data_IF_780430349275
#
_entry.id   IF_780430349275
#
_cell.length_a   1.000
_cell.length_b   1.000
_cell.length_c   1.000
_cell.angle_alpha   90.00
_cell.angle_beta   90.00
_cell.angle_gamma   90.00
#
_symmetry.space_group_name_H-M   'P 1'
#
loop_
_entity.id
_entity.type
_entity.pdbx_description
1 polymer ?
#
# COMPACT_ATOMS: atom_id res chain seq x y z
N UNK A 1 -28.85 -37.30 10.61
CA UNK A 1 -29.22 -36.65 8.86
C UNK A 1 -27.55 -36.07 8.79
N UNK A 2 -26.79 -36.50 7.71
CA UNK A 2 -26.07 -35.82 7.96
C UNK A 2 -26.12 -35.38 6.33
N UNK A 3 -25.61 -33.98 7.10
CA UNK A 3 -25.64 -33.25 5.73
C UNK A 3 -24.32 -32.51 5.15
N UNK A 4 -24.77 -34.15 3.48
CA UNK A 4 -23.78 -34.10 2.64
C UNK A 4 -23.66 -32.72 1.84
N UNK A 5 -22.47 -32.20 1.46
CA UNK A 5 -22.06 -31.09 1.28
C UNK A 5 -21.76 -30.96 -0.27
N UNK A 6 -22.80 -30.44 -0.80
CA UNK A 6 -22.94 -30.62 -2.57
C UNK A 6 -21.28 -30.49 -3.15
N UNK A 7 -20.83 -30.98 -4.38
CA UNK A 7 -19.77 -31.77 -5.13
C UNK A 7 -18.98 -30.04 -5.36
N UNK A 8 -20.06 -29.08 -5.53
CA UNK A 8 -19.71 -27.92 -6.03
C UNK A 8 -19.07 -26.83 -4.56
N UNK A 9 -19.11 -27.25 -3.52
CA UNK A 9 -18.47 -26.29 -2.36
C UNK A 9 -16.61 -27.55 -2.45
N UNK A 10 -16.65 -28.65 -2.76
CA UNK A 10 -15.63 -29.05 -2.37
C UNK A 10 -14.74 -28.27 -3.62
N UNK A 11 -15.39 -28.65 -4.99
CA UNK A 11 -14.59 -27.67 -6.03
C UNK A 11 -13.81 -25.95 -5.78
N UNK A 12 -14.93 -25.37 -5.21
CA UNK A 12 -14.39 -24.15 -4.74
C UNK A 12 -13.58 -24.35 -3.95
N UNK A 13 -13.52 -25.24 -2.72
CA UNK A 13 -12.04 -25.15 -1.87
C UNK A 13 -11.07 -25.86 -2.49
N UNK A 14 -11.38 -26.49 -3.35
CA UNK A 14 -10.12 -26.90 -3.63
C UNK A 14 -9.70 -25.48 -4.62
N UNK A 15 -10.01 -24.67 -5.56
CA UNK A 15 -9.97 -24.10 -6.08
C UNK A 15 -8.78 -22.58 -5.56
N UNK A 16 -9.39 -22.58 -3.90
CA UNK A 16 -8.74 -21.69 -3.28
C UNK A 16 -7.41 -22.31 -2.52
N UNK A 17 -7.60 -23.20 -2.54
CA UNK A 17 -6.26 -24.23 -1.54
C UNK A 17 -5.29 -23.85 -3.25
N UNK A 18 -5.43 -24.17 -4.19
CA UNK A 18 -4.51 -24.22 -5.55
C UNK A 18 -4.47 -22.81 -5.78
N UNK A 19 -5.09 -21.66 -5.44
CA UNK A 19 -4.90 -20.38 -5.82
C UNK A 19 -3.60 -19.66 -4.49
N UNK A 20 -3.73 -20.50 -3.34
CA UNK A 20 -2.86 -20.10 -2.68
C UNK A 20 -1.04 -20.53 -2.92
N UNK A 21 -0.27 -19.34 -3.09
CA UNK A 21 0.75 -19.65 -3.72
C UNK A 21 1.78 -20.21 -2.33
N UNK A 22 2.61 -21.07 -2.84
CA UNK A 22 3.34 -21.85 -1.85
C UNK A 22 4.60 -20.92 -1.95
N UNK A 23 5.07 -20.18 -2.50
CA UNK A 23 5.98 -18.54 -2.60
C UNK A 23 5.29 -17.79 -2.21
N UNK A 24 5.66 -17.35 -1.25
CA UNK A 24 5.33 -15.81 -0.27
C UNK A 24 5.60 -14.49 -1.22
N UNK A 25 4.31 -14.08 -1.48
CA UNK A 25 4.57 -13.07 -2.30
C UNK A 25 5.11 -11.99 -2.15
N UNK A 26 6.42 -11.41 -2.71
CA UNK A 26 7.33 -10.17 -1.95
C UNK A 26 6.19 -8.97 -2.18
N UNK A 27 6.42 -8.42 -0.67
CA UNK A 27 4.81 -7.37 -0.69
C UNK A 27 5.68 -6.00 -0.19
N UNK A 28 5.23 -4.88 -1.24
CA UNK A 28 6.86 -4.11 -1.08
C UNK A 28 5.45 -2.86 -1.22
N UNK A 29 4.27 -2.65 -0.29
CA UNK A 29 3.39 -1.56 -0.42
C UNK A 29 4.65 -0.19 0.25
N UNK A 30 4.10 1.01 -0.40
CA UNK A 30 4.41 2.27 0.18
C UNK A 30 3.74 2.79 0.86
N UNK A 31 4.33 3.13 2.62
CA UNK A 31 3.86 3.26 3.56
C UNK A 31 4.45 5.05 3.81
N UNK A 32 3.77 5.70 4.25
CA UNK A 32 3.73 7.07 4.48
C UNK A 32 3.55 7.47 6.48
N UNK A 33 4.74 7.44 6.28
CA UNK A 33 4.84 8.50 8.16
C UNK A 33 4.19 9.60 8.03
N UNK A 34 2.79 9.36 9.01
CA UNK A 34 1.75 10.77 8.84
C UNK A 34 1.79 11.49 10.28
N UNK A 35 2.92 10.73 11.35
CA UNK A 35 3.00 11.82 12.93
C UNK A 35 4.50 12.26 12.77
N UNK A 36 5.27 11.70 12.13
CA UNK A 36 6.72 12.67 11.87
C UNK A 36 7.69 11.64 13.16
N UNK A 37 7.04 10.44 13.36
CA UNK A 37 8.04 10.02 14.52
C UNK A 37 8.70 8.49 13.96
N UNK A 38 8.67 8.58 13.01
CA UNK A 38 9.06 6.82 12.22
C UNK A 38 8.14 6.47 11.49
N UNK A 39 8.56 5.27 10.32
CA UNK A 39 7.70 4.25 10.11
C UNK A 39 7.19 3.40 10.69
N UNK A 40 6.42 3.14 11.36
CA UNK A 40 6.03 2.04 12.19
C UNK A 40 4.59 0.82 11.34
N UNK A 41 5.10 -0.38 11.87
CA UNK A 41 4.52 -1.73 11.33
C UNK A 41 4.35 -2.50 12.74
N UNK A 42 3.48 -3.47 12.46
CA UNK A 42 2.90 -4.16 13.16
C UNK A 42 3.28 -5.74 12.40
N UNK A 43 3.70 -7.24 13.58
CA UNK A 43 4.43 -7.76 12.87
C UNK A 43 2.83 -9.15 12.59
N UNK A 44 3.30 -9.81 11.47
CA UNK A 44 2.39 -11.00 11.41
C UNK A 44 1.02 -11.55 12.57
N UNK A 45 1.75 -11.70 13.60
CA UNK A 45 0.72 -12.35 14.66
C UNK A 45 -0.52 -11.18 15.15
N UNK A 46 0.13 -10.10 14.63
CA UNK A 46 -0.89 -9.14 15.20
C UNK A 46 -2.08 -8.01 13.90
N UNK A 47 -1.13 -8.39 12.72
CA UNK A 47 -1.42 -7.67 11.48
C UNK A 47 -2.49 -8.03 11.20
N UNK A 48 -2.92 -8.15 9.57
CA UNK A 48 -4.25 -8.24 9.41
C UNK A 48 -4.24 -8.94 8.23
N UNK A 49 -5.57 -9.44 7.39
CA UNK A 49 -5.45 -10.16 6.77
C UNK A 49 -5.96 -9.47 4.97
N UNK A 50 -5.24 -9.67 4.01
CA UNK A 50 -4.99 -8.45 2.65
C UNK A 50 -4.46 -9.76 1.67
N UNK A 51 -5.61 -9.41 0.35
CA UNK A 51 -4.88 -10.56 -0.38
C UNK A 51 -3.64 -9.28 -1.59
N UNK A 52 -2.75 -9.25 -1.13
CA UNK A 52 -1.67 -8.51 -2.12
C UNK A 52 -1.24 -8.90 -3.46
N UNK A 53 -1.59 -10.11 -3.56
CA UNK A 53 -1.35 -10.60 -5.04
C UNK A 53 -2.38 -10.72 -5.54
N UNK A 54 -3.74 -10.19 -5.25
CA UNK A 54 -5.05 -10.23 -6.36
C UNK A 54 -5.15 -11.35 -6.85
N UNK A 55 -5.13 -12.84 -6.28
CA UNK A 55 -5.20 -13.49 -6.69
C UNK A 55 -6.58 -14.38 -5.67
N UNK A 56 -6.79 -13.94 -5.03
CA UNK A 56 -8.72 -14.01 -4.61
C UNK A 56 -8.68 -14.68 -3.33
N UNK A 57 -7.51 -14.28 -2.62
CA UNK A 57 -7.38 -15.22 -1.15
C UNK A 57 -6.29 -14.09 -0.40
N UNK A 58 -7.30 -13.73 0.82
CA UNK A 58 -6.47 -12.61 1.91
C UNK A 58 -5.56 -13.41 2.86
N UNK A 59 -4.09 -13.68 2.85
CA UNK A 59 -3.35 -13.89 3.81
C UNK A 59 -3.14 -13.48 4.92
N UNK A 60 -2.60 -13.46 6.03
CA UNK A 60 -2.16 -12.89 7.05
C UNK A 60 -0.64 -12.60 6.98
N UNK A 61 -0.25 -11.39 7.56
CA UNK A 61 0.49 -10.55 7.12
C UNK A 61 0.73 -9.32 8.24
N UNK A 62 2.12 -9.19 8.13
CA UNK A 62 2.42 -7.85 8.92
C UNK A 62 1.59 -7.09 8.21
N UNK A 63 1.58 -5.43 8.75
CA UNK A 63 0.57 -4.50 8.65
C UNK A 63 1.21 -3.17 8.95
N UNK A 64 0.63 -2.07 8.10
CA UNK A 64 1.16 -0.54 8.64
C UNK A 64 0.62 -0.05 10.06
N UNK A 65 1.47 0.25 10.93
CA UNK A 65 0.76 1.12 12.18
C UNK A 65 -0.32 1.89 12.09
N UNK A 66 -1.13 1.85 13.12
CA UNK A 66 -3.00 2.87 12.80
C UNK A 66 -2.28 3.91 12.46
N UNK A 67 -1.31 4.68 13.24
CA UNK A 67 -0.86 6.33 13.24
C UNK A 67 -0.56 6.54 11.60
N UNK A 68 0.55 5.17 11.09
CA UNK A 68 0.83 5.80 9.55
C UNK A 68 -0.12 5.70 8.73
N UNK A 69 -0.07 5.46 6.93
CA UNK A 69 -1.07 5.27 6.26
C UNK A 69 -0.86 4.31 5.25
N UNK A 70 -0.79 3.94 4.21
CA UNK A 70 -0.55 3.29 3.11
C UNK A 70 -0.98 4.10 1.20
N UNK A 71 -0.12 4.12 0.51
CA UNK A 71 0.03 4.74 -0.31
C UNK A 71 -1.21 3.99 -1.19
N UNK A 72 -2.02 4.65 -1.86
CA UNK A 72 -3.39 4.11 -2.68
C UNK A 72 -3.86 4.41 -3.65
N UNK A 73 -4.41 3.66 -4.63
CA UNK A 73 -4.96 3.97 -5.67
C UNK A 73 -6.48 3.13 -6.46
N UNK A 74 -7.24 3.37 -5.97
CA UNK A 74 -8.52 2.59 -6.08
C UNK A 74 -8.74 2.32 -7.97
N UNK A 75 -8.20 1.80 -8.57
CA UNK A 75 -8.59 0.96 -9.98
C UNK A 75 -9.46 0.81 -10.69
N UNK A 76 -10.32 0.32 -9.94
CA UNK A 76 -11.32 -0.17 -10.44
C UNK A 76 -12.68 0.39 -10.29
N UNK A 77 -12.67 1.84 -9.77
CA UNK A 77 -13.69 2.72 -9.05
C UNK A 77 -14.89 2.01 -8.36
N UNK A 78 -14.17 1.10 -7.46
CA UNK A 78 -15.49 0.79 -6.45
C UNK A 78 -15.50 1.01 -5.44
N UNK A 79 -14.66 2.24 -4.75
CA UNK A 79 -14.38 3.35 -3.97
C UNK A 79 -14.04 2.59 -2.42
N UNK A 80 -13.24 0.83 -2.39
CA UNK A 80 -12.69 0.86 -1.26
C UNK A 80 -10.71 0.10 -2.02
N UNK A 81 -10.38 -0.14 -1.21
CA UNK A 81 -8.75 -0.60 -1.51
C UNK A 81 -9.11 -2.51 -1.20
N UNK A 82 -9.24 -3.28 -2.27
CA UNK A 82 -9.46 -4.66 -1.83
C UNK A 82 -8.46 -5.40 -2.33
N UNK A 83 -7.30 -5.17 -3.14
CA UNK A 83 -6.16 -5.97 -3.76
C UNK A 83 -4.83 -4.97 -3.43
N UNK A 84 -3.86 -6.45 -3.36
CA UNK A 84 -2.37 -5.04 -3.62
C UNK A 84 -2.22 -4.55 -5.11
N UNK A 85 -3.05 -5.04 -6.18
CA UNK A 85 -3.02 -3.96 -7.30
C UNK A 85 -3.70 -2.60 -6.70
N UNK A 86 -4.20 -2.06 -5.96
CA UNK A 86 -4.40 -1.48 -5.85
C UNK A 86 -3.64 -0.36 -4.21
N UNK A 87 -2.47 -0.98 -4.13
CA UNK A 87 -1.38 -0.78 -3.16
C UNK A 87 -0.35 0.14 -4.13
N UNK A 88 0.01 0.72 -4.17
CA UNK A 88 1.82 1.07 -4.53
C UNK A 88 2.88 -0.33 -4.55
N UNK A 89 3.17 -0.95 -4.95
CA UNK A 89 3.67 -2.43 -4.93
C UNK A 89 4.46 -3.07 -5.83
N UNK A 90 5.08 -3.78 -6.07
CA UNK A 90 6.14 -5.02 -7.04
C UNK A 90 4.28 -5.13 -7.95
N UNK A 91 3.11 -5.36 -6.83
CA UNK A 91 2.02 -5.78 -7.73
C UNK A 91 1.04 -5.00 -8.32
N UNK A 92 1.49 -3.77 -8.69
CA UNK A 92 1.01 -2.67 -9.36
C UNK A 92 1.52 -2.65 -10.53
N UNK A 93 0.14 -2.50 -11.62
CA UNK A 93 0.32 -2.47 -13.19
C UNK A 93 1.25 -1.01 -13.73
N UNK A 94 2.44 -1.56 -14.38
CA UNK A 94 2.66 0.35 -14.88
C UNK A 94 2.20 0.29 -16.32
N UNK A 95 2.03 1.42 -16.99
CA UNK A 95 1.30 2.50 -18.15
C UNK A 95 1.28 1.35 -19.27
N UNK A 96 2.53 1.03 -19.12
CA UNK A 96 2.95 -0.01 -20.39
C UNK A 96 2.88 -1.76 -20.44
N UNK A 97 1.70 -2.12 -19.36
CA UNK A 97 1.43 -3.16 -18.87
C UNK A 97 2.04 -3.97 -18.45
N UNK A 98 3.30 -3.63 -17.56
CA UNK A 98 4.35 -4.41 -16.71
C UNK A 98 4.18 -4.18 -15.13
N UNK A 99 4.63 -5.27 -14.64
CA UNK A 99 4.43 -5.47 -12.92
C UNK A 99 5.62 -4.84 -12.88
N UNK A 100 5.38 -3.49 -11.72
CA UNK A 100 6.63 -2.83 -10.99
C UNK A 100 7.44 -3.45 -10.71
N UNK A 101 8.37 -3.14 -10.37
CA UNK A 101 10.09 -3.92 -9.74
C UNK A 101 9.74 -3.63 -8.37
N UNK A 102 8.85 -2.37 -8.04
CA UNK A 102 8.64 -1.53 -6.42
C UNK A 102 7.95 -0.79 -6.34
N UNK A 103 7.26 -0.71 -5.61
CA UNK A 103 6.36 0.78 -4.61
C UNK A 103 6.87 2.10 -5.51
N UNK A 104 8.03 2.71 -5.41
CA UNK A 104 8.78 3.32 -5.78
C UNK A 104 9.01 4.08 -7.75
N UNK A 105 9.07 2.22 -8.20
CA UNK A 105 8.93 2.41 -10.02
C UNK A 105 7.24 2.71 -10.18
N UNK A 106 6.14 2.28 -9.36
CA UNK A 106 4.95 2.39 -9.76
C UNK A 106 4.74 3.82 -9.06
N UNK A 107 5.16 4.54 -8.26
CA UNK A 107 4.69 5.97 -8.50
C UNK A 107 5.36 6.91 -9.40
N UNK A 108 6.52 6.36 -9.77
CA UNK A 108 7.29 7.34 -11.13
C UNK A 108 7.09 7.27 -12.42
N UNK A 109 6.05 5.90 -12.34
CA UNK A 109 5.24 5.63 -13.45
C UNK A 109 4.14 6.57 -13.90
N UNK A 110 3.75 7.05 -12.68
CA UNK A 110 2.50 8.39 -12.63
C UNK A 110 3.04 9.95 -12.73
N UNK A 111 4.72 10.37 -13.12
CA UNK A 111 5.04 11.31 -13.17
C UNK A 111 4.91 11.73 -14.68
N UNK A 112 3.93 12.40 -15.30
CA UNK A 112 3.46 12.88 -16.31
C UNK A 112 4.25 14.05 -17.19
N UNK A 113 5.20 14.68 -16.26
CA UNK A 113 6.33 15.96 -16.74
C UNK A 113 8.29 15.97 -16.49
N UNK A 114 8.19 14.55 -15.74
CA UNK A 114 9.16 13.66 -15.55
C UNK A 114 10.20 14.70 -14.33
N UNK A 115 9.64 15.95 -13.73
CA UNK A 115 10.07 16.15 -12.81
C UNK A 115 10.88 15.83 -11.05
N UNK A 116 10.80 14.48 -11.09
CA UNK A 116 11.16 13.59 -10.34
C UNK A 116 10.06 13.59 -8.89
N UNK A 117 8.54 13.96 -9.06
CA UNK A 117 7.81 14.08 -7.72
C UNK A 117 6.44 13.86 -8.50
N UNK A 118 5.09 13.30 -7.96
CA UNK A 118 3.98 13.44 -8.23
C UNK A 118 3.41 14.63 -7.31
N UNK A 119 2.95 15.60 -7.90
CA UNK A 119 1.86 16.58 -8.04
C UNK A 119 0.94 17.12 -8.44
N UNK A 120 0.51 18.41 -7.76
CA UNK A 120 -0.93 18.85 -8.82
C UNK A 120 -0.78 19.28 -10.92
N UNK A 121 0.67 18.77 -10.96
CA UNK A 121 0.87 18.57 -12.48
C UNK A 121 0.48 17.64 -13.07
N UNK A 122 0.57 16.39 -12.14
CA UNK A 122 0.34 14.85 -12.77
C UNK A 122 -1.43 14.95 -12.94
N UNK A 123 -1.95 13.74 -14.04
CA UNK A 123 -3.05 13.79 -13.92
C UNK A 123 -3.26 12.84 -13.03
N UNK A 124 -2.88 11.88 -12.49
CA UNK A 124 -2.80 11.13 -11.77
C UNK A 124 -2.62 11.35 -10.10
N UNK A 125 -2.21 12.40 -9.82
CA UNK A 125 -2.64 13.29 -8.62
C UNK A 125 -3.69 13.21 -7.31
N UNK A 126 -4.63 13.59 -7.97
CA UNK A 126 -6.24 13.50 -7.32
C UNK A 126 -6.94 12.31 -7.21
N UNK A 127 -6.10 11.50 -7.82
CA UNK A 127 -6.79 9.58 -7.48
C UNK A 127 -5.85 9.21 -6.37
N UNK A 128 -4.85 9.56 -5.63
CA UNK A 128 -4.19 8.85 -5.25
C UNK A 128 -4.93 9.48 -3.50
N UNK A 129 -4.25 8.24 -2.50
CA UNK A 129 -5.13 8.32 -1.56
C UNK A 129 -4.12 8.01 -0.30
N UNK A 130 -4.20 8.28 0.77
CA UNK A 130 -3.53 7.40 1.95
C UNK A 130 -4.62 6.46 2.79
N UNK A 131 -5.01 5.59 2.79
CA UNK A 131 -5.41 4.70 3.70
C UNK A 131 -4.79 3.87 4.90
N UNK A 132 -5.39 4.99 6.15
CA UNK A 132 -4.92 4.71 7.07
C UNK A 132 -6.02 3.90 8.14
N UNK A 133 -5.74 2.55 7.98
CA UNK A 133 -6.07 1.32 8.96
C UNK A 133 -5.97 1.86 10.27
N UNK A 134 -7.32 2.28 10.45
CA UNK A 134 -7.00 2.78 12.66
C UNK A 134 -7.51 1.72 13.22
N UNK A 135 -8.24 0.83 12.68
CA UNK A 135 -8.39 -0.70 13.71
C UNK A 135 -7.49 -2.17 13.27
N UNK A 136 -6.45 -1.80 12.36
CA UNK A 136 -5.70 -2.76 11.54
C UNK A 136 -6.24 -3.64 11.21
N UNK A 137 -7.39 -3.97 10.63
CA UNK A 137 -8.00 -5.07 10.06
C UNK A 137 -8.08 -5.92 8.81
N UNK A 138 -7.51 -4.71 7.93
CA UNK A 138 -7.12 -4.98 6.16
C UNK A 138 -8.20 -4.50 5.53
N UNK A 139 -9.40 -4.26 5.85
CA UNK A 139 -10.46 -3.78 5.51
C UNK A 139 -10.65 -2.24 5.00
N UNK A 140 -10.23 -1.96 4.28
CA UNK A 140 -10.48 -0.71 3.74
C UNK A 140 -12.19 -0.05 3.95
N UNK A 141 -12.34 1.11 4.57
CA UNK A 141 -13.34 1.64 4.75
C UNK A 141 -13.70 3.23 4.36
N UNK A 142 -14.30 3.71 3.61
CA UNK A 142 -14.48 5.09 3.71
C UNK A 142 -14.16 6.13 4.75
N UNK A 143 -14.31 5.73 6.12
CA UNK A 143 -13.37 7.17 7.12
C UNK A 143 -12.45 6.57 6.94
N UNK A 144 -11.21 5.43 6.43
CA UNK A 144 -9.93 5.58 6.54
C UNK A 144 -9.24 6.45 5.44
N UNK A 145 -9.90 6.21 4.48
CA UNK A 145 -9.22 6.96 2.89
C UNK A 145 -9.20 8.40 2.82
N UNK A 146 -8.23 9.22 3.34
CA UNK A 146 -8.27 10.59 2.96
C UNK A 146 -7.00 10.62 1.58
N UNK A 147 -7.79 11.71 1.27
CA UNK A 147 -7.43 12.26 0.14
C UNK A 147 -5.65 13.25 0.51
N UNK A 148 -4.81 13.20 -0.54
CA UNK A 148 -3.53 13.92 -0.44
C UNK A 148 -3.53 15.45 -0.14
N UNK A 149 -4.71 15.63 -0.74
CA UNK A 149 -5.42 17.21 -0.01
C UNK A 149 -5.92 17.21 1.35
N UNK A 150 -6.51 16.40 1.78
CA UNK A 150 -7.03 16.44 3.28
C UNK A 150 -5.91 15.97 4.14
N UNK A 151 -4.77 15.74 3.69
CA UNK A 151 -3.75 15.23 4.53
C UNK A 151 -2.30 16.26 4.60
N UNK A 152 -3.00 17.58 3.68
CA UNK A 152 -1.84 19.03 3.35
C UNK A 152 -1.16 18.21 2.45
N UNK A 153 -0.85 17.01 1.90
CA UNK A 153 0.39 16.88 0.94
C UNK A 153 0.27 17.23 -0.29
N UNK A 154 1.29 17.97 -0.47
CA UNK A 154 1.98 18.51 -2.27
C UNK A 154 2.10 17.91 -3.14
N UNK A 155 3.87 16.87 -2.67
CA UNK A 155 4.20 16.37 -3.65
C UNK A 155 4.47 15.03 -3.08
N UNK A 156 4.61 13.83 -3.83
CA UNK A 156 5.48 12.62 -3.59
C UNK A 156 6.56 12.88 -3.91
N UNK A 157 8.04 12.60 -3.58
CA UNK A 157 9.05 12.80 -4.58
C UNK A 157 8.89 11.25 -4.71
N UNK A 158 10.24 10.98 -5.81
CA UNK A 158 10.01 9.47 -6.68
C UNK A 158 11.63 9.27 -6.00
N UNK A 159 12.34 9.74 -6.39
CA UNK A 159 13.70 10.20 -5.63
C UNK A 159 14.15 9.51 -4.16
N UNK A 160 14.87 8.98 -4.25
CA UNK A 160 14.78 7.70 -3.07
C UNK A 160 16.47 7.20 -2.63
N UNK A 161 16.42 7.12 -0.93
CA UNK A 161 17.79 6.33 -1.03
C UNK A 161 17.64 4.98 -0.20
N UNK A 162 18.75 4.15 -0.81
CA UNK A 162 18.45 2.69 -0.13
C UNK A 162 18.88 2.80 1.65
N UNK A 163 18.31 2.10 2.19
CA UNK A 163 18.53 2.04 3.84
C UNK A 163 18.18 1.03 4.02
N UNK A 164 17.42 -0.25 4.05
CA UNK A 164 17.94 -1.95 4.24
C UNK A 164 17.24 -2.12 6.07
N UNK A 165 16.46 -1.03 6.76
CA UNK A 165 16.13 -1.31 8.26
C UNK A 165 15.07 -1.91 8.69
N UNK A 166 15.28 -3.01 9.27
CA UNK A 166 14.27 -3.59 10.31
C UNK A 166 13.89 -3.28 11.28
N UNK A 167 12.52 -3.21 11.92
CA UNK A 167 12.23 -2.91 12.65
C UNK A 167 11.79 -3.78 13.96
N UNK A 168 11.50 -3.79 14.66
CA UNK A 168 11.87 -4.85 16.39
C UNK A 168 10.08 -5.41 15.53
N UNK A 169 9.48 -5.84 15.20
CA UNK A 169 8.35 -6.69 14.48
C UNK A 169 8.82 -7.45 13.26
N UNK A 170 10.14 -7.82 12.85
CA UNK A 170 10.63 -8.28 11.60
C UNK A 170 10.42 -7.69 10.46
N UNK A 171 9.54 -6.54 10.06
CA UNK A 171 9.13 -5.98 8.50
C UNK A 171 10.95 -5.07 8.39
N UNK A 172 11.47 -5.03 7.05
CA UNK A 172 12.72 -4.31 6.79
C UNK A 172 11.59 -3.35 5.72
N UNK A 173 12.08 -1.93 5.68
CA UNK A 173 12.25 -1.03 5.45
C UNK A 173 13.51 -0.56 4.20
N UNK A 174 13.14 -1.14 3.11
CA UNK A 174 14.67 -1.11 2.00
C UNK A 174 14.55 0.33 1.07
N UNK A 175 13.87 0.94 0.98
CA UNK A 175 14.09 2.17 0.54
C UNK A 175 13.13 2.91 1.28
N UNK A 176 13.76 4.56 0.82
CA UNK A 176 13.03 5.94 1.80
C UNK A 176 12.96 6.54 0.36
N UNK A 177 12.22 7.09 0.08
CA UNK A 177 11.85 8.85 -1.03
C UNK A 177 11.15 9.70 0.90
N UNK A 178 10.54 10.84 0.38
CA UNK A 178 9.70 11.64 0.57
C UNK A 178 9.07 12.38 0.07
N UNK A 179 8.05 13.23 1.32
CA UNK A 179 6.88 13.31 0.62
C UNK A 179 7.04 14.98 1.30
N UNK A 180 6.34 16.04 0.43
CA UNK A 180 6.11 17.84 1.01
C UNK A 180 4.85 17.49 1.51
N UNK A 181 4.75 18.30 2.82
CA UNK A 181 3.13 18.72 3.00
C UNK A 181 3.11 19.91 4.13
N UNK A 182 2.38 20.70 3.47
CA UNK A 182 1.74 21.83 3.97
C UNK A 182 2.22 21.59 5.78
N UNK A 183 2.98 22.61 6.51
CA UNK A 183 2.95 22.72 8.17
C UNK A 183 1.66 22.80 8.29
N UNK A 184 0.72 22.86 10.03
CA UNK A 184 -0.35 23.20 10.43
C UNK A 184 -0.18 24.56 10.53
N UNK A 185 0.51 25.48 10.45
CA UNK A 185 0.91 26.70 10.88
C UNK A 185 1.87 27.94 9.53
N UNK A 186 2.03 27.24 8.35
CA UNK A 186 3.01 28.00 7.43
C UNK A 186 3.48 27.22 6.03
N UNK A 187 4.29 27.98 5.25
CA UNK A 187 4.61 27.39 3.81
C UNK A 187 5.45 26.71 3.45
N UNK A 188 5.83 26.48 4.80
CA UNK A 188 7.22 24.85 5.10
C UNK A 188 6.76 23.73 4.67
N UNK A 189 7.48 22.78 4.00
CA UNK A 189 7.15 21.96 3.75
C UNK A 189 7.88 20.54 4.75
N UNK A 190 7.07 19.85 5.54
CA UNK A 190 6.56 18.25 6.16
C UNK A 190 7.63 17.44 5.01
N UNK A 191 8.86 16.88 5.53
CA UNK A 191 9.58 15.48 4.92
C UNK A 191 9.06 14.30 5.57
N UNK A 192 8.25 13.74 4.85
CA UNK A 192 8.03 12.50 5.25
C UNK A 192 8.66 10.83 4.84
N UNK A 193 8.43 9.80 5.33
CA UNK A 193 9.13 8.84 4.51
C UNK A 193 8.15 8.25 3.73
N UNK A 194 8.77 7.54 2.66
CA UNK A 194 7.96 6.60 1.87
C UNK A 194 8.60 5.14 1.67
N UNK A 195 8.11 4.43 2.12
CA UNK A 195 8.73 2.91 2.75
C UNK A 195 8.53 1.59 1.82
N UNK A 196 8.97 1.05 1.46
CA UNK A 196 9.26 -0.28 0.93
C UNK A 196 9.32 -1.18 2.16
N UNK A 197 7.98 -1.79 2.90
CA UNK A 197 8.27 -2.74 3.73
C UNK A 197 7.44 -4.24 3.68
N UNK A 198 8.90 -5.28 3.61
CA UNK A 198 8.18 -6.47 3.45
C UNK A 198 7.25 -6.69 4.88
N UNK A 199 6.34 -6.56 4.69
CA UNK A 199 4.98 -6.91 5.56
C UNK A 199 4.59 -8.69 5.31
#
# INVERSE_FOLDING_TARGET
MRNEMKIGDVSRIKYFFTTASTTAPRRDPLILDLDKDGTETIGVDAGAYFDHDANGFAEQTGWVSPDDGLLVRDINGNGTIDTGRELFGDNTILKDGTLATDGLKALADLDDNNDNKIDSQDAAFSQLKVWKDTNSDGISQAGELKTLNELGIKSLNTTYTVTNITDSTGNTQTHQATYACKKAFGEEFLTGRLLLANV
#
